data_IF_814772223652
#
_entry.id   IF_814772223652
#
_cell.length_a   1.000
_cell.length_b   1.000
_cell.length_c   1.000
_cell.angle_alpha   90.00
_cell.angle_beta   90.00
_cell.angle_gamma   90.00
#
_symmetry.space_group_name_H-M   'P 1'
#
loop_
_entity.id
_entity.type
_entity.pdbx_description
1 polymer ?
#
# COMPACT_ATOMS: atom_id res chain seq x y z
N UNK A 1 -15.16 10.42 -18.98
CA UNK A 1 -14.53 11.76 -18.82
C UNK A 1 -13.31 12.48 -19.54
N UNK A 2 -13.31 13.11 -20.25
CA UNK A 2 -11.87 13.18 -20.55
C UNK A 2 -11.89 14.54 -19.92
N UNK A 3 -9.80 14.69 -19.05
CA UNK A 3 -9.32 15.42 -17.93
C UNK A 3 -9.35 17.13 -18.74
N UNK A 4 -9.41 18.15 -18.08
CA UNK A 4 -9.55 19.26 -18.43
C UNK A 4 -7.48 19.89 -18.45
N UNK A 5 -7.15 20.66 -18.65
CA UNK A 5 -5.49 21.29 -18.18
C UNK A 5 -5.21 21.17 -17.12
N UNK A 6 -6.08 21.71 -16.02
CA UNK A 6 -6.16 21.94 -14.61
C UNK A 6 -6.05 20.96 -14.02
N UNK A 7 -6.66 20.02 -14.48
CA UNK A 7 -6.99 18.41 -13.97
C UNK A 7 -5.47 17.83 -14.01
N UNK A 8 -5.40 18.08 -15.36
CA UNK A 8 -3.71 16.75 -15.81
C UNK A 8 -2.65 17.39 -14.46
N UNK A 9 -2.82 18.96 -14.00
CA UNK A 9 -1.65 19.79 -13.64
C UNK A 9 -1.73 18.90 -11.87
N UNK A 10 -2.67 18.37 -12.03
CA UNK A 10 -3.28 17.52 -10.43
C UNK A 10 -1.96 16.20 -10.62
N UNK A 11 -1.47 15.69 -11.14
CA UNK A 11 -0.80 14.69 -11.45
C UNK A 11 0.80 15.34 -11.38
N UNK A 12 0.98 16.24 -11.18
CA UNK A 12 2.41 16.90 -11.15
C UNK A 12 2.62 17.35 -9.22
N UNK A 13 3.73 16.61 -9.14
CA UNK A 13 4.37 17.61 -7.41
C UNK A 13 4.45 19.11 -7.42
N UNK A 14 3.77 19.87 -7.26
CA UNK A 14 3.74 21.19 -6.82
C UNK A 14 5.26 22.16 -7.37
N UNK A 15 6.15 22.10 -6.91
CA UNK A 15 7.42 22.05 -6.96
C UNK A 15 7.74 22.06 -8.55
N UNK A 16 7.44 20.64 -9.40
CA UNK A 16 7.42 20.51 -10.43
C UNK A 16 6.48 21.06 -11.99
N UNK A 17 5.81 21.96 -11.37
CA UNK A 17 4.40 22.26 -12.10
C UNK A 17 5.44 23.06 -13.22
N UNK A 18 5.83 24.31 -12.82
CA UNK A 18 6.46 25.23 -13.55
C UNK A 18 7.67 24.76 -14.44
N UNK A 19 8.09 23.73 -14.44
CA UNK A 19 8.96 23.09 -15.11
C UNK A 19 8.02 22.15 -16.54
N UNK A 20 7.29 21.55 -15.79
CA UNK A 20 6.06 20.77 -17.22
C UNK A 20 5.71 21.91 -17.84
N UNK A 21 5.28 23.21 -17.57
CA UNK A 21 4.25 24.39 -18.25
C UNK A 21 5.53 24.64 -19.50
N UNK A 22 7.07 24.90 -18.88
CA UNK A 22 7.91 25.31 -19.72
C UNK A 22 8.59 24.44 -20.79
N UNK A 23 8.69 22.96 -20.52
CA UNK A 23 8.83 22.10 -21.30
C UNK A 23 7.86 21.48 -22.14
N UNK A 24 6.59 21.66 -21.97
CA UNK A 24 5.44 21.81 -23.13
C UNK A 24 5.86 22.37 -24.28
N UNK A 25 6.44 23.16 -24.28
CA UNK A 25 6.36 24.38 -25.55
C UNK A 25 7.73 23.68 -26.11
N UNK A 26 8.28 22.83 -25.63
CA UNK A 26 9.94 22.36 -26.14
C UNK A 26 9.60 21.14 -27.11
N UNK A 27 9.99 20.99 -28.44
CA UNK A 27 9.74 19.82 -29.28
C UNK A 27 10.48 18.84 -28.68
N UNK A 28 10.45 17.94 -28.40
CA UNK A 28 10.81 16.82 -27.79
C UNK A 28 11.98 16.58 -28.54
N UNK A 29 13.54 16.94 -28.43
CA UNK A 29 14.62 16.33 -28.91
C UNK A 29 14.85 15.73 -27.94
N UNK A 30 14.95 14.23 -28.85
CA UNK A 30 15.30 13.19 -27.50
C UNK A 30 16.38 13.12 -27.63
N UNK A 31 16.82 13.07 -26.10
CA UNK A 31 17.63 12.61 -24.48
C UNK A 31 17.52 11.30 -24.67
N UNK A 32 18.89 10.57 -25.85
CA UNK A 32 18.70 9.33 -25.81
C UNK A 32 20.18 8.72 -24.95
N UNK A 33 19.63 8.95 -23.49
CA UNK A 33 20.12 8.27 -22.76
C UNK A 33 19.30 7.44 -22.58
N UNK A 34 20.07 5.72 -22.45
CA UNK A 34 18.88 5.01 -21.57
C UNK A 34 18.77 4.98 -20.03
N UNK A 35 18.32 6.32 -19.66
CA UNK A 35 18.01 6.49 -17.93
C UNK A 35 16.31 6.02 -18.17
N UNK A 36 15.80 5.11 -16.98
CA UNK A 36 14.67 4.75 -17.19
C UNK A 36 13.50 5.91 -17.49
N UNK A 37 12.00 5.44 -18.05
CA UNK A 37 11.24 6.59 -18.15
C UNK A 37 10.25 7.27 -16.65
N UNK A 38 10.44 8.49 -16.85
CA UNK A 38 9.88 9.09 -15.67
C UNK A 38 8.66 9.86 -15.73
N UNK A 39 7.95 9.18 -14.20
CA UNK A 39 6.54 9.14 -14.33
C UNK A 39 5.91 9.74 -13.16
N UNK A 40 5.33 10.63 -12.94
CA UNK A 40 4.64 11.27 -11.80
C UNK A 40 3.44 10.10 -11.46
N UNK A 41 3.57 9.61 -10.34
CA UNK A 41 2.66 8.84 -10.16
C UNK A 41 2.37 9.13 -8.56
N UNK A 42 0.61 9.08 -9.17
CA UNK A 42 -0.21 9.69 -8.08
C UNK A 42 -0.83 8.29 -6.98
N UNK A 43 -0.36 8.38 -5.70
CA UNK A 43 -0.77 7.41 -4.48
C UNK A 43 -1.91 7.84 -3.91
N UNK A 44 -3.27 7.16 -3.72
CA UNK A 44 -4.19 7.68 -3.18
C UNK A 44 -5.01 6.98 -2.53
N UNK A 45 -5.10 7.31 -1.28
CA UNK A 45 -6.07 6.46 -0.09
C UNK A 45 -7.17 7.15 -0.50
N UNK A 46 -8.54 6.53 0.85
CA UNK A 46 -9.66 7.54 1.29
C UNK A 46 -9.71 8.48 1.62
N UNK A 47 -8.79 8.69 2.31
CA UNK A 47 -8.56 10.27 2.97
C UNK A 47 -7.30 11.40 2.53
N UNK A 48 -6.72 10.81 1.65
CA UNK A 48 -4.96 11.79 1.12
C UNK A 48 -4.70 11.13 -0.25
N UNK A 49 -4.24 12.06 -1.15
CA UNK A 49 -3.30 11.43 -1.85
C UNK A 49 -2.32 12.51 -2.28
N UNK A 50 -1.21 11.47 -2.65
CA UNK A 50 0.21 12.19 -3.23
C UNK A 50 0.63 11.90 -3.87
N UNK A 51 1.37 12.83 -4.56
CA UNK A 51 1.81 12.52 -5.88
C UNK A 51 3.92 12.57 -6.10
N UNK A 52 3.94 12.04 -6.70
CA UNK A 52 5.70 11.78 -6.97
C UNK A 52 6.78 11.44 -7.87
N UNK A 53 7.87 11.72 -8.20
CA UNK A 53 8.56 11.89 -9.51
C UNK A 53 8.94 10.86 -9.57
N UNK A 54 8.90 9.46 -10.17
CA UNK A 54 9.64 8.45 -9.69
C UNK A 54 10.37 8.16 -11.37
N UNK A 55 11.83 7.71 -11.53
CA UNK A 55 12.26 7.05 -12.42
C UNK A 55 12.05 5.59 -12.17
N UNK A 56 11.22 4.80 -13.37
CA UNK A 56 10.61 3.78 -13.06
C UNK A 56 11.71 2.56 -13.09
N UNK A 57 11.71 1.69 -12.29
CA UNK A 57 13.18 0.18 -12.53
C UNK A 57 11.78 -0.12 -13.65
N UNK A 58 13.08 -0.99 -15.11
CA UNK A 58 12.45 -1.48 -16.03
C UNK A 58 12.26 -3.13 -16.12
N UNK A 59 13.09 -3.35 -14.95
CA UNK A 59 13.06 -4.92 -14.32
C UNK A 59 12.20 -5.00 -13.47
N UNK A 60 11.91 -4.44 -11.88
CA UNK A 60 10.50 -4.50 -11.27
C UNK A 60 10.14 -3.43 -10.49
N UNK A 61 9.34 -2.44 -11.18
CA UNK A 61 9.09 -1.57 -11.75
C UNK A 61 7.56 -1.85 -9.95
N UNK A 62 7.06 -3.23 -10.09
CA UNK A 62 6.06 -3.40 -9.26
C UNK A 62 6.65 -3.17 -7.58
N UNK A 63 7.52 -3.59 -7.33
CA UNK A 63 8.30 -3.86 -5.70
C UNK A 63 8.78 -2.37 -5.73
N UNK A 64 9.29 -1.81 -6.68
CA UNK A 64 9.29 -0.02 -7.12
C UNK A 64 8.47 0.54 -5.77
N UNK A 65 7.04 0.25 -6.57
CA UNK A 65 5.77 1.27 -6.54
C UNK A 65 4.92 0.66 -4.80
N UNK A 66 5.40 -0.52 -4.98
CA UNK A 66 4.99 -0.75 -3.15
C UNK A 66 5.97 -0.34 -2.48
N UNK A 67 7.21 -0.05 -2.08
CA UNK A 67 8.05 0.64 -1.63
C UNK A 67 7.76 1.71 -1.64
N UNK A 68 7.67 2.41 -2.82
CA UNK A 68 7.80 3.62 -2.34
C UNK A 68 6.10 4.02 -1.76
N UNK A 69 5.08 3.19 -2.10
CA UNK A 69 3.86 3.61 -1.48
C UNK A 69 4.15 3.34 -0.15
N UNK A 70 4.49 2.29 0.55
CA UNK A 70 4.94 2.49 2.14
C UNK A 70 5.31 3.10 2.83
N UNK A 71 6.74 3.66 1.68
CA UNK A 71 7.49 5.18 2.62
C UNK A 71 6.36 6.65 2.59
N UNK A 72 5.61 6.33 1.73
CA UNK A 72 4.67 7.74 1.57
C UNK A 72 3.43 7.24 2.57
N UNK A 73 2.90 5.89 2.84
CA UNK A 73 2.03 6.16 3.89
C UNK A 73 1.86 4.41 4.56
N UNK A 74 2.97 4.63 5.43
CA UNK A 74 3.42 3.77 6.43
C UNK A 74 2.63 2.93 7.11
N UNK A 75 1.55 3.27 7.23
CA UNK A 75 0.00 2.41 8.35
C UNK A 75 -0.43 1.19 8.02
N UNK A 76 -0.33 0.76 6.61
CA UNK A 76 -0.46 0.00 6.26
C UNK A 76 0.23 -0.77 5.04
N UNK A 77 -0.11 -2.26 5.31
CA UNK A 77 0.52 -2.99 3.43
C UNK A 77 -0.96 -2.42 2.84
N UNK A 78 -0.49 -2.31 1.25
CA UNK A 78 -1.07 -1.70 0.45
C UNK A 78 -1.49 -2.80 -0.37
N UNK A 79 -2.64 -2.92 -1.03
CA UNK A 79 -3.09 -3.68 -2.49
C UNK A 79 -2.93 -2.60 -3.29
N UNK A 80 -2.70 -2.38 -4.58
CA UNK A 80 -2.78 -1.22 -5.75
C UNK A 80 -4.17 -2.33 -6.45
N UNK A 81 -4.59 -0.60 -6.51
CA UNK A 81 -5.76 -0.62 -7.64
C UNK A 81 -5.56 0.22 -8.74
N UNK A 82 -5.87 0.22 -9.92
CA UNK A 82 -6.00 1.02 -10.59
C UNK A 82 -7.25 1.81 -10.99
N UNK A 83 -7.72 2.97 -11.09
CA UNK A 83 -8.61 3.55 -11.31
C UNK A 83 -9.56 3.28 -13.13
N UNK A 84 -10.43 2.20 -12.75
CA UNK A 84 -11.89 1.68 -13.87
C UNK A 84 -12.83 2.21 -13.25
N UNK A 85 -14.17 2.92 -13.95
CA UNK A 85 -14.99 3.37 -13.19
C UNK A 85 -16.08 2.84 -12.41
N UNK A 86 -16.23 1.20 -12.66
CA UNK A 86 -17.02 0.14 -12.12
C UNK A 86 -16.65 -0.84 -11.30
N UNK A 87 -15.69 -0.50 -11.18
CA UNK A 87 -15.45 -2.54 -9.95
C UNK A 87 -13.53 -1.72 -9.83
N UNK A 88 -13.23 -2.21 -9.09
CA UNK A 88 -11.86 -2.44 -7.86
C UNK A 88 -11.21 -3.64 -8.94
N UNK A 89 -10.84 -3.78 -9.87
CA UNK A 89 -10.00 -4.70 -10.59
C UNK A 89 -9.06 -5.02 -9.69
N UNK A 90 -8.45 -6.33 -9.19
CA UNK A 90 -7.47 -6.32 -8.78
C UNK A 90 -5.88 -6.03 -9.69
N UNK A 91 -5.74 -5.00 -8.38
CA UNK A 91 -4.35 -4.41 -9.09
C UNK A 91 -3.14 -4.78 -10.11
N UNK A 92 -1.89 -3.82 -9.86
CA UNK A 92 -0.88 -4.15 -10.92
C UNK A 92 -0.29 -5.31 -10.36
N UNK A 93 -0.09 -6.67 -10.36
CA UNK A 93 -0.08 -7.56 -10.72
C UNK A 93 1.23 -7.98 -11.05
N UNK A 94 1.81 -7.35 -12.18
CA UNK A 94 3.34 -7.51 -13.05
C UNK A 94 3.92 -6.62 -13.71
N UNK A 95 5.02 -6.73 -13.63
CA UNK A 95 5.39 -4.86 -14.65
C UNK A 95 4.69 -5.39 -15.90
N UNK A 96 3.63 -5.81 -17.09
CA UNK A 96 3.34 -5.63 -18.22
C UNK A 96 2.00 -4.74 -17.34
N UNK A 97 1.47 -5.40 -16.52
CA UNK A 97 0.55 -4.06 -16.13
C UNK A 97 1.15 -2.75 -15.52
N UNK A 98 2.04 -3.04 -15.16
CA UNK A 98 2.42 -1.42 -14.94
C UNK A 98 2.98 -0.78 -15.75
N UNK A 99 3.74 -1.09 -16.80
CA UNK A 99 3.87 -0.26 -17.85
C UNK A 99 2.44 -0.25 -18.82
N UNK A 100 1.43 -0.93 -18.97
CA UNK A 100 0.88 -0.67 -19.92
C UNK A 100 -0.59 0.22 -18.96
N UNK A 101 -0.34 0.49 -17.77
CA UNK A 101 -1.06 1.76 -17.50
C UNK A 101 -1.06 2.64 -16.91
N UNK A 102 0.36 2.80 -17.89
CA UNK A 102 0.96 4.51 -17.36
C UNK A 102 0.40 4.96 -19.01
N UNK A 103 -0.58 6.64 -18.30
CA UNK A 103 -0.82 7.41 -19.38
C UNK A 103 0.71 8.64 -19.69
N UNK A 104 -0.20 8.90 -20.80
CA UNK A 104 0.77 10.11 -21.86
C UNK A 104 -0.07 11.38 -21.36
N UNK A 105 0.30 12.36 -20.64
CA UNK A 105 -0.64 13.49 -20.94
C UNK A 105 -0.98 14.17 -21.87
N UNK A 106 -2.14 14.39 -22.78
CA UNK A 106 -2.69 15.17 -23.53
C UNK A 106 -2.13 16.39 -23.57
N UNK A 107 -2.44 17.56 -23.12
CA UNK A 107 -1.41 18.66 -22.68
C UNK A 107 -0.35 18.98 -22.81
N UNK A 108 0.41 17.96 -22.23
CA UNK A 108 1.43 18.57 -21.48
C UNK A 108 2.48 16.84 -21.84
N UNK A 109 3.86 17.16 -22.14
CA UNK A 109 5.09 16.17 -22.21
C UNK A 109 5.43 15.46 -21.01
N UNK A 110 4.53 14.52 -20.41
CA UNK A 110 4.69 13.83 -19.12
C UNK A 110 4.06 12.52 -19.28
N UNK A 111 4.49 11.87 -18.47
CA UNK A 111 4.18 10.22 -18.10
C UNK A 111 3.44 10.50 -17.04
N UNK A 112 2.18 9.73 -16.85
CA UNK A 112 1.56 9.67 -15.01
C UNK A 112 0.96 8.10 -15.32
N UNK A 113 0.89 7.53 -13.64
CA UNK A 113 0.38 6.63 -13.01
C UNK A 113 -0.91 6.92 -11.91
N UNK A 114 -1.91 6.96 -11.79
CA UNK A 114 -2.74 6.93 -10.57
C UNK A 114 -2.95 5.55 -10.03
N UNK A 115 -2.77 5.15 -8.62
CA UNK A 115 -2.70 3.91 -7.66
C UNK A 115 -3.14 4.41 -6.81
N UNK A 116 -4.79 3.58 -6.68
CA UNK A 116 -5.37 4.02 -5.60
C UNK A 116 -5.23 2.68 -4.65
N UNK A 117 -4.94 3.29 -3.48
CA UNK A 117 -4.07 1.99 -2.40
C UNK A 117 -4.91 1.54 -1.71
N UNK A 118 -5.62 0.57 -1.38
CA UNK A 118 -6.63 -0.60 -0.36
C UNK A 118 -5.80 -0.90 0.61
N UNK A 119 -5.70 -0.74 1.79
CA UNK A 119 -5.09 -1.32 3.17
C UNK A 119 -5.50 -2.78 2.83
N UNK A 120 -4.46 -3.43 2.77
CA UNK A 120 -4.52 -4.87 3.18
C UNK A 120 -4.78 -5.24 4.81
N UNK A 121 -5.55 -6.15 5.17
CA UNK A 121 -5.84 -6.87 6.77
C UNK A 121 -5.72 -7.75 6.43
N UNK A 122 -5.04 -8.69 7.83
CA UNK A 122 -5.40 -9.93 8.40
C UNK A 122 -6.60 -10.16 9.19
N UNK A 123 -7.92 -10.13 9.08
CA UNK A 123 -9.03 -10.28 9.56
C UNK A 123 -9.14 -11.29 10.67
N UNK A 124 -9.09 -10.97 11.76
CA UNK A 124 -9.37 -11.83 13.22
C UNK A 124 -10.58 -11.18 14.26
N UNK A 125 -10.45 -12.01 15.24
CA UNK A 125 -11.54 -11.25 16.02
C UNK A 125 -10.85 -11.15 17.47
N UNK A 126 -11.32 -10.21 17.74
CA UNK A 126 -10.46 -9.53 19.31
C UNK A 126 -11.63 -10.29 20.27
N UNK A 127 -10.69 -11.55 21.23
CA UNK A 127 -11.36 -12.33 22.39
C UNK A 127 -11.57 -11.38 23.47
N UNK A 128 -11.16 -9.93 23.81
CA UNK A 128 -11.60 -8.89 24.54
C UNK A 128 -12.88 -8.28 24.21
N UNK A 129 -13.50 -7.73 22.99
CA UNK A 129 -14.30 -6.37 22.58
C UNK A 129 -14.86 -7.37 21.79
N UNK A 130 -14.61 -8.18 21.22
CA UNK A 130 -15.82 -9.53 20.31
C UNK A 130 -15.66 -8.60 19.14
N UNK A 131 -14.96 -7.40 18.90
CA UNK A 131 -15.24 -6.99 17.48
C UNK A 131 -14.28 -7.91 16.32
N UNK A 132 -15.30 -7.70 15.24
CA UNK A 132 -14.55 -7.88 13.94
C UNK A 132 -13.65 -7.10 13.84
N UNK A 133 -11.87 -7.50 13.45
CA UNK A 133 -11.08 -6.59 13.09
C UNK A 133 -10.73 -6.73 11.56
N UNK A 134 -10.84 -5.80 10.88
CA UNK A 134 -10.76 -6.07 9.54
C UNK A 134 -9.22 -5.09 9.57
N UNK A 135 -8.11 -4.64 10.31
CA UNK A 135 -6.98 -3.58 10.56
C UNK A 135 -6.03 -4.46 10.73
N UNK A 136 -5.06 -3.83 10.65
CA UNK A 136 -3.44 -4.38 11.06
C UNK A 136 -3.38 -3.78 12.51
N UNK A 137 -2.01 -4.99 13.23
CA UNK A 137 -1.70 -4.63 14.41
C UNK A 137 -3.06 -5.53 15.42
N UNK A 138 -2.69 -7.18 14.99
CA UNK A 138 -3.16 -7.99 15.73
C UNK A 138 -2.11 -8.31 16.67
N UNK A 139 -2.67 -8.74 17.86
CA UNK A 139 -1.81 -9.13 18.94
C UNK A 139 -2.26 -11.08 19.45
N UNK A 140 -1.45 -11.93 19.33
CA UNK A 140 -2.01 -13.29 19.08
C UNK A 140 -1.24 -13.46 20.14
N UNK A 141 -1.71 -13.66 21.59
CA UNK A 141 -0.88 -14.55 22.57
C UNK A 141 -0.06 -16.18 21.73
N UNK A 142 1.40 -16.03 22.87
CA UNK A 142 1.91 -16.89 22.40
C UNK A 142 1.60 -18.45 23.19
N UNK A 143 0.87 -18.30 24.50
CA UNK A 143 0.30 -19.25 25.79
C UNK A 143 -0.83 -19.88 24.94
N UNK A 144 -1.67 -19.20 25.00
CA UNK A 144 -3.12 -19.82 24.91
C UNK A 144 -3.53 -20.03 23.47
N UNK A 145 -4.58 -20.77 23.02
CA UNK A 145 -4.84 -21.22 21.73
C UNK A 145 -6.14 -20.57 21.63
N UNK A 146 -5.75 -19.72 20.19
CA UNK A 146 -6.92 -19.04 19.47
C UNK A 146 -6.95 -17.33 20.17
N UNK A 147 -6.22 -16.79 21.26
CA UNK A 147 -6.71 -16.04 22.17
C UNK A 147 -6.14 -14.54 21.30
N UNK A 148 -6.29 -13.67 20.81
CA UNK A 148 -6.34 -12.54 19.98
C UNK A 148 -6.83 -11.00 20.40
N UNK A 149 -5.64 -10.10 20.23
CA UNK A 149 -6.22 -8.68 21.12
C UNK A 149 -6.52 -7.83 19.68
N UNK A 150 -7.00 -7.06 19.90
CA UNK A 150 -7.03 -5.16 19.12
C UNK A 150 -6.33 -4.86 19.87
N UNK A 151 -5.31 -4.21 19.20
CA UNK A 151 -4.63 -2.77 19.32
C UNK A 151 -5.15 -1.93 20.79
N UNK A 152 -6.55 -1.65 20.77
CA UNK A 152 -6.97 -0.81 21.88
C UNK A 152 -7.24 -1.47 23.02
N UNK A 153 -7.42 -2.89 23.03
CA UNK A 153 -7.34 -3.82 23.78
C UNK A 153 -5.85 -4.23 24.80
N UNK A 154 -5.21 -4.21 24.03
CA UNK A 154 -4.00 -4.94 24.16
C UNK A 154 -3.31 -3.15 24.52
N UNK A 155 -3.29 -2.54 24.32
CA UNK A 155 -2.95 -0.76 25.18
C UNK A 155 -3.59 -0.68 26.43
N UNK A 156 -4.93 -1.77 26.67
CA UNK A 156 -5.49 -1.43 27.80
C UNK A 156 -4.83 -2.32 28.99
N UNK A 157 -3.56 -2.73 28.39
CA UNK A 157 -2.99 -3.87 29.03
C UNK A 157 -4.04 -5.40 29.91
N UNK A 158 -4.89 -5.58 29.01
CA UNK A 158 -5.81 -6.77 28.59
C UNK A 158 -4.49 -7.89 28.29
N UNK A 159 -5.06 -9.07 29.39
CA UNK A 159 -4.43 -10.36 29.11
C UNK A 159 -2.59 -10.24 29.25
N UNK A 160 -1.94 -9.14 30.05
CA UNK A 160 -0.68 -9.02 30.21
C UNK A 160 0.19 -9.47 30.78
N UNK A 161 -0.53 -10.97 31.11
CA UNK A 161 0.17 -12.04 31.78
C UNK A 161 1.38 -12.62 31.08
N UNK A 162 0.61 -12.79 29.95
CA UNK A 162 1.25 -13.55 28.97
C UNK A 162 1.44 -13.07 27.74
N UNK A 163 3.00 -13.47 26.92
CA UNK A 163 3.83 -12.82 26.09
C UNK A 163 3.05 -12.89 24.71
N UNK A 164 3.01 -11.45 24.11
CA UNK A 164 1.93 -11.46 23.05
C UNK A 164 2.93 -11.17 21.57
N UNK A 165 2.23 -11.93 20.05
CA UNK A 165 2.88 -11.02 19.19
C UNK A 165 2.27 -10.40 18.40
N UNK A 166 3.18 -9.15 18.02
CA UNK A 166 2.49 -8.19 17.33
C UNK A 166 2.16 -8.77 15.47
N UNK A 167 1.58 -8.79 14.75
CA UNK A 167 0.94 -9.18 13.95
C UNK A 167 1.01 -7.85 13.11
N UNK A 168 1.56 -7.47 12.46
CA UNK A 168 1.39 -5.98 11.58
C UNK A 168 0.03 -6.43 10.31
N UNK A 169 0.38 -7.19 9.74
CA UNK A 169 -0.06 -7.16 8.23
C UNK A 169 -0.41 -9.17 7.52
N UNK A 170 -1.16 -9.14 6.76
CA UNK A 170 -0.79 -10.89 6.27
C UNK A 170 1.06 -10.96 5.88
N UNK A 171 1.46 -9.99 5.65
CA UNK A 171 2.65 -10.41 5.19
C UNK A 171 3.98 -10.58 5.97
N UNK A 172 3.51 -10.32 7.63
CA UNK A 172 4.43 -10.05 8.76
C UNK A 172 5.06 -11.66 8.66
N UNK A 173 6.32 -12.22 8.56
CA UNK A 173 7.05 -13.23 8.54
C UNK A 173 7.27 -14.06 10.00
N UNK A 174 6.45 -14.97 10.09
CA UNK A 174 6.18 -15.23 11.35
C UNK A 174 7.07 -16.68 11.63
N UNK A 175 8.41 -16.86 12.26
CA UNK A 175 9.30 -17.94 12.59
C UNK A 175 8.65 -19.41 12.23
N UNK A 176 8.83 -20.16 11.62
CA UNK A 176 8.07 -21.50 11.86
C UNK A 176 7.57 -22.20 12.90
N UNK A 177 8.62 -21.95 14.10
CA UNK A 177 8.80 -22.79 15.04
C UNK A 177 7.63 -22.27 16.18
N UNK A 178 7.34 -20.50 16.08
CA UNK A 178 5.98 -20.40 16.40
C UNK A 178 4.84 -20.93 16.19
N UNK A 179 4.70 -21.56 15.09
CA UNK A 179 3.13 -22.12 15.04
C UNK A 179 3.00 -23.54 15.33
N UNK A 180 4.31 -23.85 14.61
CA UNK A 180 4.58 -25.76 14.90
C UNK A 180 4.43 -25.61 16.70
N UNK A 181 4.62 -24.66 17.34
CA UNK A 181 4.51 -25.20 18.60
C UNK A 181 3.20 -24.66 18.82
N UNK A 182 2.37 -23.66 18.34
CA UNK A 182 1.02 -23.32 18.68
C UNK A 182 0.60 -24.95 19.17
N UNK A 183 0.01 -24.73 20.55
CA UNK A 183 -0.62 -26.06 21.20
C UNK A 183 -2.01 -25.73 20.33
N UNK A 184 -2.70 -27.11 19.79
CA UNK A 184 -4.12 -27.16 18.98
C UNK A 184 -4.94 -26.99 20.01
N UNK A 185 -4.73 -27.11 21.18
CA UNK A 185 -5.44 -27.46 22.27
C UNK A 185 -4.74 -27.25 23.73
N UNK A 186 -4.96 -25.91 24.76
CA UNK A 186 -4.46 -25.40 25.54
C UNK A 186 -5.61 -26.04 26.67
N UNK A 187 -5.39 -27.03 27.66
CA UNK A 187 -6.63 -27.39 28.34
C UNK A 187 -6.69 -26.17 29.44
N UNK A 188 -5.65 -25.65 30.23
CA UNK A 188 -5.86 -24.92 31.69
C UNK A 188 -5.51 -23.55 31.89
N UNK A 189 -5.50 -22.57 30.95
CA UNK A 189 -4.80 -21.40 30.94
C UNK A 189 -5.37 -20.16 30.12
N UNK A 190 -6.41 -19.20 30.65
CA UNK A 190 -6.97 -18.51 30.47
C UNK A 190 -8.34 -18.93 30.02
N UNK A 191 -9.47 -19.43 30.53
CA UNK A 191 -10.89 -19.92 29.90
C UNK A 191 -11.37 -18.50 29.66
N UNK A 192 -11.76 -18.02 28.19
CA UNK A 192 -13.28 -17.06 27.70
C UNK A 192 -14.05 -16.78 28.61
#
# INVERSE_FOLDING_TARGET
MTLTKEEELEFIPQERRLDVLVNAQKTICETKEKKGRIVFVTFATKFDKKVVEITLDEEDPLSQLYKTAQEIFPYFSWRFCLDEPTNLIEGLSNKRRVFGSIKQSRFYNFLYLVITLLPTYHPFDCDECKAECNWNNRYKCTICADYDLCRQCEAKNLHANHAMLRILSSDTELPKYMYMSSPSFVSEHCSK
#
